data_IF_860311087087
#
_entry.id   IF_860311087087
#
_cell.length_a   1.000
_cell.length_b   1.000
_cell.length_c   1.000
_cell.angle_alpha   90.00
_cell.angle_beta   90.00
_cell.angle_gamma   90.00
#
_symmetry.space_group_name_H-M   'P 1'
#
loop_
_entity.id
_entity.type
_entity.pdbx_description
1 polymer ?
#
# COMPACT_ATOMS: atom_id res chain seq x y z
N UNK A 1 40.68 -67.29 -24.31
CA UNK A 1 40.84 -66.56 -23.07
C UNK A 1 40.23 -65.45 -24.49
N UNK A 2 39.03 -64.91 -24.33
CA UNK A 2 38.42 -63.71 -24.71
C UNK A 2 37.71 -63.13 -23.18
N UNK A 3 38.32 -61.65 -23.53
CA UNK A 3 37.79 -60.83 -23.04
C UNK A 3 37.11 -59.83 -23.66
N UNK A 4 35.53 -59.82 -22.73
CA UNK A 4 34.48 -58.69 -23.16
C UNK A 4 35.24 -57.65 -22.05
N UNK A 5 34.85 -56.22 -23.01
CA UNK A 5 35.21 -55.23 -22.53
C UNK A 5 33.47 -54.43 -22.62
N UNK A 6 32.92 -54.41 -21.37
CA UNK A 6 31.86 -54.03 -21.31
C UNK A 6 31.69 -52.09 -21.05
N UNK A 7 31.51 -51.64 -22.10
CA UNK A 7 31.22 -49.95 -22.08
C UNK A 7 30.11 -49.72 -21.22
N UNK A 8 30.60 -49.07 -20.20
CA UNK A 8 29.43 -48.29 -19.35
C UNK A 8 29.27 -46.87 -19.91
N UNK A 9 27.58 -47.24 -20.60
CA UNK A 9 27.46 -45.28 -20.94
C UNK A 9 26.75 -44.81 -19.44
N UNK A 10 27.42 -43.44 -18.83
CA UNK A 10 27.07 -42.95 -18.30
C UNK A 10 25.97 -42.18 -18.78
N UNK A 11 24.58 -42.03 -18.57
CA UNK A 11 23.79 -41.45 -19.57
C UNK A 11 23.60 -39.63 -18.41
N UNK A 12 24.26 -38.99 -18.83
CA UNK A 12 24.44 -37.16 -17.84
C UNK A 12 22.74 -37.02 -18.43
N UNK A 13 21.97 -36.92 -17.55
CA UNK A 13 20.81 -36.15 -17.39
C UNK A 13 20.85 -35.05 -17.23
N UNK A 14 21.07 -34.38 -18.44
CA UNK A 14 20.72 -32.88 -18.08
C UNK A 14 19.32 -32.21 -17.60
N UNK A 15 19.90 -31.87 -16.35
CA UNK A 15 18.26 -31.05 -15.99
C UNK A 15 18.28 -29.77 -16.92
N UNK A 16 17.19 -29.65 -17.34
CA UNK A 16 17.05 -28.41 -18.16
C UNK A 16 16.26 -27.37 -17.42
N UNK A 17 17.21 -26.55 -16.48
CA UNK A 17 16.73 -26.09 -15.47
C UNK A 17 15.76 -24.58 -16.59
N UNK A 18 14.12 -24.93 -16.12
CA UNK A 18 13.54 -23.41 -16.37
C UNK A 18 13.57 -22.36 -16.23
N UNK A 19 13.73 -21.11 -17.37
CA UNK A 19 13.71 -19.93 -16.93
C UNK A 19 12.95 -19.59 -15.35
N UNK A 20 13.56 -18.97 -14.92
CA UNK A 20 12.91 -18.29 -13.59
C UNK A 20 11.91 -17.64 -13.58
N UNK A 21 10.34 -17.47 -13.08
CA UNK A 21 9.69 -16.78 -13.78
C UNK A 21 9.15 -15.39 -13.45
N UNK A 22 9.17 -14.38 -14.53
CA UNK A 22 9.21 -13.42 -14.62
C UNK A 22 8.36 -12.66 -13.97
N UNK A 23 8.46 -11.16 -13.21
CA UNK A 23 7.46 -10.50 -12.20
C UNK A 23 6.38 -10.20 -13.10
N UNK A 24 5.34 -10.22 -12.42
CA UNK A 24 4.14 -9.57 -13.44
C UNK A 24 3.78 -8.24 -12.86
N UNK A 25 3.06 -7.26 -13.75
CA UNK A 25 2.86 -5.83 -13.46
C UNK A 25 2.25 -5.77 -11.93
N UNK A 26 2.97 -4.99 -11.26
CA UNK A 26 2.37 -4.14 -10.22
C UNK A 26 1.80 -2.97 -10.35
N UNK A 27 0.67 -2.25 -10.66
CA UNK A 27 -0.21 -1.42 -11.28
C UNK A 27 -0.56 -0.02 -10.56
N UNK A 28 -0.23 -0.26 -9.46
CA UNK A 28 -0.65 0.60 -8.20
C UNK A 28 -0.80 0.22 -6.68
N UNK A 29 -1.22 1.28 -6.07
CA UNK A 29 -1.87 1.07 -4.56
C UNK A 29 -3.41 -0.02 -4.64
N UNK A 30 -3.38 -0.62 -3.95
CA UNK A 30 -4.55 -1.71 -3.77
C UNK A 30 -5.56 -0.73 -2.53
N UNK A 31 -4.79 -0.83 -1.56
CA UNK A 31 -5.74 -0.31 -0.59
C UNK A 31 -4.29 -0.34 0.90
N UNK A 32 -5.02 0.01 2.09
CA UNK A 32 -4.26 -0.17 3.20
C UNK A 32 -5.69 -0.61 4.38
N UNK A 33 -4.61 -1.18 5.19
CA UNK A 33 -5.64 -2.27 6.31
C UNK A 33 -5.34 -1.73 7.27
N UNK A 34 -6.32 -1.28 8.46
CA UNK A 34 -6.08 -0.78 9.58
C UNK A 34 -6.84 -1.30 10.30
N UNK A 35 -6.02 -1.34 11.76
CA UNK A 35 -7.29 -2.00 12.98
C UNK A 35 -8.25 -0.73 13.99
N UNK A 36 -9.82 -1.01 13.95
CA UNK A 36 -10.13 -0.14 15.07
C UNK A 36 -10.68 -0.56 16.17
N UNK A 37 -10.28 0.51 17.03
CA UNK A 37 -10.37 -0.27 18.51
C UNK A 37 -12.32 -0.10 18.77
N UNK A 38 -12.70 1.10 17.90
CA UNK A 38 -13.97 1.22 17.67
C UNK A 38 -14.62 1.48 16.24
N UNK A 39 -14.76 0.07 16.15
CA UNK A 39 -15.66 0.27 14.68
C UNK A 39 -16.83 0.96 14.36
N UNK A 40 -17.85 1.65 15.11
CA UNK A 40 -18.81 2.29 14.59
C UNK A 40 -17.78 3.82 14.83
N UNK A 41 -17.10 4.35 15.68
CA UNK A 41 -16.55 5.42 15.79
C UNK A 41 -15.75 5.78 14.22
N UNK A 42 -14.85 4.21 13.70
CA UNK A 42 -14.64 4.63 12.31
C UNK A 42 -15.11 4.62 11.03
N UNK A 43 -16.05 3.83 11.32
CA UNK A 43 -17.28 4.13 10.15
C UNK A 43 -17.71 5.52 10.03
N UNK A 44 -17.86 6.39 11.41
CA UNK A 44 -18.45 7.76 11.36
C UNK A 44 -17.75 8.64 10.67
N UNK A 45 -16.32 8.17 11.10
CA UNK A 45 -15.02 8.82 10.16
C UNK A 45 -14.37 8.79 8.99
N UNK A 46 -14.82 7.54 8.47
CA UNK A 46 -14.45 7.23 6.51
C UNK A 46 -15.97 7.96 6.16
N UNK A 47 -16.94 7.27 6.68
CA UNK A 47 -18.22 7.74 5.89
C UNK A 47 -18.55 9.63 5.60
N UNK A 48 -18.69 9.75 7.07
CA UNK A 48 -19.14 10.86 7.48
C UNK A 48 -17.97 12.64 7.54
N UNK A 49 -16.96 11.93 7.67
CA UNK A 49 -15.64 13.14 7.86
C UNK A 49 -14.85 13.02 6.26
N UNK A 50 -14.75 11.59 5.99
CA UNK A 50 -13.49 11.61 4.78
C UNK A 50 -14.77 11.58 3.51
N UNK A 51 -15.82 10.78 3.49
CA UNK A 51 -16.80 10.85 2.73
C UNK A 51 -16.67 9.77 1.66
N UNK A 52 -16.12 8.39 1.95
CA UNK A 52 -15.94 7.34 1.46
C UNK A 52 -17.66 6.57 1.17
N UNK A 53 -18.03 5.86 0.39
CA UNK A 53 -18.96 4.37 0.54
C UNK A 53 -18.35 3.26 0.99
N UNK A 54 -19.20 3.38 1.91
CA UNK A 54 -19.28 2.13 2.41
C UNK A 54 -19.04 0.60 2.23
N UNK A 55 -18.64 -0.78 1.94
CA UNK A 55 -18.92 -2.05 1.40
C UNK A 55 -18.50 -3.25 2.09
N UNK A 56 -19.05 -4.05 2.11
CA UNK A 56 -18.67 -5.48 2.61
C UNK A 56 -17.10 -5.52 2.25
N UNK A 57 -15.96 -6.46 3.04
CA UNK A 57 -15.31 -6.87 2.72
C UNK A 57 -14.75 -8.51 2.16
N UNK A 58 -15.21 -8.63 0.77
CA UNK A 58 -14.82 -10.05 0.21
C UNK A 58 -14.02 -10.68 1.29
N UNK A 59 -12.84 -10.15 1.14
CA UNK A 59 -11.66 -11.30 2.02
C UNK A 59 -11.67 -11.68 3.54
N UNK A 60 -12.73 -10.60 4.21
CA UNK A 60 -12.49 -11.02 5.84
C UNK A 60 -13.95 -10.28 6.11
N UNK A 61 -15.05 -11.33 6.23
CA UNK A 61 -16.44 -11.17 6.86
C UNK A 61 -16.20 -10.00 7.59
N UNK A 62 -15.18 -10.13 8.67
CA UNK A 62 -15.47 -8.85 10.24
C UNK A 62 -14.81 -7.82 9.46
N UNK A 63 -14.32 -7.79 8.34
CA UNK A 63 -13.66 -6.28 8.30
C UNK A 63 -14.88 -5.29 7.10
N UNK A 64 -14.60 -4.32 6.91
CA UNK A 64 -15.04 -3.47 6.35
C UNK A 64 -14.68 -2.27 5.66
N UNK A 65 -15.07 -2.04 3.92
CA UNK A 65 -14.13 -1.64 2.70
C UNK A 65 -14.81 -0.24 2.80
N UNK A 66 -14.22 0.49 2.99
CA UNK A 66 -14.27 2.40 2.74
C UNK A 66 -13.99 2.90 1.42
N UNK A 67 -14.55 2.97 0.42
CA UNK A 67 -14.24 2.93 -0.96
C UNK A 67 -13.59 4.59 -1.59
N UNK A 68 -12.39 4.31 -1.80
CA UNK A 68 -11.76 6.00 -2.40
C UNK A 68 -12.15 6.38 -4.18
N UNK A 69 -12.39 5.01 -4.91
CA UNK A 69 -12.82 4.30 -5.52
C UNK A 69 -13.01 3.27 -6.26
N UNK A 70 -12.94 2.54 -7.41
CA UNK A 70 -13.73 1.19 -7.15
C UNK A 70 -12.71 0.35 -7.28
N UNK A 71 -11.37 1.06 -7.13
CA UNK A 71 -10.16 -0.36 -6.86
C UNK A 71 -9.14 0.20 -6.01
N UNK A 72 -10.02 1.51 -4.86
CA UNK A 72 -9.04 1.52 -4.02
C UNK A 72 -9.82 2.08 -2.93
N UNK A 73 -9.72 1.56 -1.40
CA UNK A 73 -10.45 1.73 -0.46
C UNK A 73 -9.37 1.45 1.21
N UNK A 74 -9.57 1.57 2.32
CA UNK A 74 -9.56 1.62 3.07
C UNK A 74 -10.01 0.60 3.88
N UNK A 75 -9.24 -0.49 4.46
CA UNK A 75 -10.01 -2.01 5.00
C UNK A 75 -9.97 -1.80 6.18
N UNK A 76 -10.87 -1.87 6.91
CA UNK A 76 -10.79 -1.31 9.05
C UNK A 76 -11.20 -3.07 9.11
N UNK A 77 -10.63 -3.39 9.99
CA UNK A 77 -10.55 -4.58 10.75
C UNK A 77 -10.85 -4.45 12.34
N UNK A 78 -11.40 -5.04 12.88
CA UNK A 78 -11.84 -4.87 14.27
C UNK A 78 -10.50 -5.37 14.99
N UNK A 79 -10.08 -4.53 16.03
CA UNK A 79 -8.68 -4.76 16.88
C UNK A 79 -9.07 -5.94 17.99
N UNK A 80 -8.38 -6.83 17.67
CA UNK A 80 -8.68 -8.44 18.60
C UNK A 80 -8.05 -7.64 19.92
N UNK A 81 -6.65 -7.52 19.59
CA UNK A 81 -5.77 -7.68 21.27
C UNK A 81 -5.62 -5.71 21.25
N UNK A 82 -6.37 -5.29 22.48
CA UNK A 82 -6.83 -4.26 22.67
C UNK A 82 -5.13 -3.72 23.23
N UNK A 83 -4.21 -4.46 23.62
CA UNK A 83 -3.24 -3.83 24.07
C UNK A 83 -2.00 -3.33 23.07
N UNK A 84 -2.12 -3.81 21.67
CA UNK A 84 -1.63 -3.60 20.33
C UNK A 84 -1.51 -1.98 20.21
N UNK A 85 -0.70 -1.58 20.08
CA UNK A 85 -0.23 0.11 19.74
C UNK A 85 -0.49 -0.15 18.35
N UNK A 86 0.46 -0.84 17.15
CA UNK A 86 0.07 -0.57 15.88
C UNK A 86 -1.60 -0.58 15.33
N UNK A 87 -1.61 -0.24 14.91
CA UNK A 87 -2.93 0.04 13.81
C UNK A 87 -2.80 -0.55 12.48
N UNK A 88 -1.86 -0.54 11.61
CA UNK A 88 -1.19 -0.74 10.45
C UNK A 88 -1.66 -2.42 10.52
N UNK A 89 -2.21 -3.35 9.57
CA UNK A 89 -2.20 -4.47 9.38
C UNK A 89 -1.30 -4.88 8.58
N UNK A 90 -1.81 -4.27 7.17
CA UNK A 90 -0.91 -4.52 6.00
C UNK A 90 -1.38 -3.22 4.94
N UNK A 91 0.24 -3.31 4.14
CA UNK A 91 -0.18 -2.51 2.81
C UNK A 91 -0.59 -3.75 1.42
N UNK A 92 -1.17 -3.25 0.47
CA UNK A 92 -1.74 -3.98 -0.47
C UNK A 92 -1.71 -3.49 -1.93
N UNK A 93 -0.83 -3.89 -2.40
CA UNK A 93 -0.41 -3.18 -4.01
C UNK A 93 -1.52 -4.42 -5.10
N UNK A 94 -2.13 -3.61 -6.38
CA UNK A 94 -2.44 -4.82 -7.30
C UNK A 94 -1.47 -5.16 -8.15
N UNK A 95 -1.94 -6.32 -8.43
CA UNK A 95 -0.79 -6.82 -9.50
C UNK A 95 -1.71 -7.62 -10.59
N UNK A 96 -1.59 -7.69 -11.65
CA UNK A 96 -2.09 -8.60 -12.68
C UNK A 96 -2.60 -9.97 -12.98
N UNK A 97 -1.85 -10.25 -12.00
CA UNK A 97 -1.14 -12.09 -11.92
C UNK A 97 -0.85 -12.52 -10.47
N UNK A 98 -1.52 -13.05 -9.18
CA UNK A 98 -1.02 -12.88 -7.67
C UNK A 98 -0.10 -14.64 -7.89
N UNK A 99 -1.52 -15.16 -8.76
CA UNK A 99 -0.23 -16.64 -8.83
C UNK A 99 0.97 -16.69 -9.23
N UNK A 100 1.09 -16.13 -10.34
CA UNK A 100 2.24 -15.82 -11.03
C UNK A 100 2.75 -14.76 -9.82
N UNK A 101 3.11 -13.61 -9.64
CA UNK A 101 3.66 -12.73 -8.58
C UNK A 101 4.21 -13.96 -7.41
N UNK A 102 3.06 -14.96 -6.66
CA UNK A 102 3.65 -15.35 -5.84
C UNK A 102 4.65 -16.49 -5.83
N UNK A 103 4.78 -16.95 -7.49
CA UNK A 103 5.55 -18.08 -7.54
C UNK A 103 7.06 -17.76 -8.17
N UNK A 104 6.93 -15.74 -8.58
CA UNK A 104 8.31 -15.08 -8.66
C UNK A 104 8.11 -14.76 -7.51
N UNK A 105 8.10 -14.81 -6.45
CA UNK A 105 8.32 -13.99 -5.15
C UNK A 105 9.26 -15.24 -4.12
N UNK A 106 8.63 -16.67 -4.52
CA UNK A 106 8.89 -18.06 -4.29
C UNK A 106 10.71 -18.15 -4.86
N UNK A 107 10.56 -18.08 -5.85
CA UNK A 107 11.81 -18.12 -6.93
C UNK A 107 12.94 -16.97 -6.80
N UNK A 108 12.75 -16.02 -5.45
CA UNK A 108 13.36 -15.17 -4.88
C UNK A 108 14.20 -15.62 -3.69
N UNK A 109 13.04 -16.74 -3.23
CA UNK A 109 13.55 -16.98 -1.55
C UNK A 109 12.65 -15.92 -0.98
N UNK A 110 11.56 -15.67 -0.95
CA UNK A 110 10.72 -14.82 -0.33
C UNK A 110 9.63 -15.68 -0.03
N UNK A 111 9.28 -16.01 1.87
CA UNK A 111 7.90 -17.35 1.86
C UNK A 111 7.38 -16.95 1.63
N UNK A 112 6.53 -17.26 0.89
CA UNK A 112 5.14 -17.53 0.37
C UNK A 112 4.14 -18.45 0.66
N UNK A 113 2.78 -18.54 1.06
CA UNK A 113 1.98 -19.10 0.98
C UNK A 113 1.85 -19.91 -0.33
N UNK A 114 1.20 -21.48 0.66
CA UNK A 114 1.01 -22.63 -0.96
C UNK A 114 0.07 -22.59 -1.84
N UNK A 115 -0.99 -21.35 -1.62
CA UNK A 115 -1.61 -20.90 -2.93
C UNK A 115 -2.26 -19.52 -2.68
N UNK A 116 -2.57 -18.62 -3.94
CA UNK A 116 -3.29 -17.85 -3.60
C UNK A 116 -4.61 -17.90 -3.27
N UNK A 117 -5.17 -17.08 -2.43
CA UNK A 117 -6.85 -16.96 -1.20
C UNK A 117 -7.46 -16.45 -2.73
N UNK A 118 -8.93 -16.81 -2.81
CA UNK A 118 -9.80 -16.26 -3.08
C UNK A 118 -10.86 -15.71 -2.99
N UNK A 119 -11.82 -14.51 -3.06
CA UNK A 119 -12.13 -13.59 -2.13
C UNK A 119 -13.68 -14.07 -2.94
N UNK A 120 -14.62 -13.15 -2.05
CA UNK A 120 -16.18 -13.85 -2.03
C UNK A 120 -16.48 -12.65 -3.58
N UNK A 121 -16.03 -11.48 -3.88
CA UNK A 121 -15.99 -11.35 -4.91
C UNK A 121 -15.51 -11.64 -6.21
N UNK A 122 -14.51 -12.49 -6.20
CA UNK A 122 -13.64 -13.30 -7.39
C UNK A 122 -12.36 -12.65 -7.26
N UNK A 123 -11.70 -11.72 -6.65
CA UNK A 123 -10.33 -11.52 -6.43
C UNK A 123 -9.71 -12.53 -5.59
N UNK A 124 -8.60 -12.55 -6.33
CA UNK A 124 -7.02 -13.17 -5.88
C UNK A 124 -6.14 -12.69 -5.29
N UNK A 125 -5.36 -13.27 -4.21
CA UNK A 125 -4.62 -12.30 -3.15
C UNK A 125 -3.89 -13.34 -2.20
N UNK A 126 -2.62 -12.46 -1.93
CA UNK A 126 -1.89 -13.93 -0.72
C UNK A 126 -1.22 -12.71 -0.01
N UNK A 127 -0.68 -12.84 0.91
CA UNK A 127 0.28 -11.93 2.12
C UNK A 127 1.56 -12.26 2.19
N UNK A 128 2.63 -11.83 2.27
CA UNK A 128 3.80 -11.87 2.66
C UNK A 128 4.23 -11.16 3.62
N UNK A 129 5.46 -11.36 4.20
CA UNK A 129 6.29 -10.21 5.22
C UNK A 129 7.14 -9.48 4.23
N UNK A 130 7.20 -8.02 4.41
CA UNK A 130 8.67 -7.83 4.01
C UNK A 130 10.34 -8.16 5.20
N UNK A 131 10.94 -7.91 4.80
CA UNK A 131 12.03 -7.79 5.79
C UNK A 131 11.89 -7.30 7.44
N UNK A 132 11.21 -6.78 7.76
CA UNK A 132 11.24 -5.40 8.85
C UNK A 132 9.71 -6.45 9.51
N UNK A 133 9.07 -7.59 9.01
CA UNK A 133 7.58 -8.25 9.30
C UNK A 133 6.33 -7.55 9.26
N UNK A 134 6.32 -6.54 8.70
CA UNK A 134 5.31 -6.07 7.73
C UNK A 134 4.88 -6.71 6.96
N UNK A 135 2.91 -6.50 7.26
CA UNK A 135 2.37 -7.75 6.24
C UNK A 135 2.03 -6.54 5.04
N UNK A 136 2.86 -7.38 3.25
CA UNK A 136 2.30 -6.57 2.22
C UNK A 136 1.66 -7.89 1.51
N UNK A 137 0.21 -7.44 1.17
CA UNK A 137 -0.74 -7.83 0.57
C UNK A 137 -0.55 -7.35 -1.17
N UNK A 138 -0.77 -8.55 -2.14
CA UNK A 138 -0.89 -8.61 -3.34
C UNK A 138 -2.46 -9.01 -3.81
N UNK A 139 -2.93 -8.17 -4.62
CA UNK A 139 -4.22 -8.67 -5.26
C UNK A 139 -4.32 -8.79 -6.51
N UNK A 140 -5.14 -9.15 -7.15
CA UNK A 140 -5.74 -9.60 -8.48
C UNK A 140 -7.14 -8.97 -8.46
N UNK A 141 -7.67 -7.70 -9.03
CA UNK A 141 -8.67 -7.26 -8.89
C UNK A 141 -9.86 -8.44 -9.87
N UNK A 142 -10.83 -8.56 -9.57
CA UNK A 142 -11.85 -9.43 -10.10
C UNK A 142 -12.20 -9.71 -11.65
N UNK A 143 -11.75 -8.17 -12.05
CA UNK A 143 -11.95 -8.04 -13.43
C UNK A 143 -10.54 -8.14 -13.84
N UNK A 144 -9.78 -8.24 -13.30
CA UNK A 144 -8.17 -8.70 -14.16
C UNK A 144 -7.77 -10.02 -13.64
N UNK A 145 -9.10 -11.00 -13.09
CA UNK A 145 -8.42 -12.53 -12.92
C UNK A 145 -8.45 -12.99 -14.00
N UNK A 146 -7.21 -13.80 -14.18
CA UNK A 146 -7.06 -14.08 -15.60
C UNK A 146 -7.46 -16.28 -15.54
N UNK A 147 -7.76 -16.46 -13.93
CA UNK A 147 -8.06 -18.19 -14.01
C UNK A 147 -10.12 -17.52 -14.13
N UNK A 148 -10.70 -16.29 -14.11
CA UNK A 148 -12.12 -16.33 -14.12
C UNK A 148 -13.05 -16.99 -14.94
N UNK A 149 -13.90 -18.24 -14.89
CA UNK A 149 -14.45 -18.58 -15.73
C UNK A 149 -15.02 -17.38 -16.65
N UNK A 150 -15.53 -17.10 -18.28
CA UNK A 150 -16.13 -16.34 -18.58
C UNK A 150 -17.82 -16.70 -18.67
N UNK A 151 -18.29 -17.39 -17.76
CA UNK A 151 -19.31 -17.14 -17.86
C UNK A 151 -19.86 -16.85 -16.07
N UNK A 152 -18.72 -15.94 -14.92
CA UNK A 152 -19.36 -15.62 -14.12
C UNK A 152 -19.40 -14.06 -14.08
N UNK A 153 -20.97 -13.96 -14.63
CA UNK A 153 -21.31 -12.71 -14.83
C UNK A 153 -21.05 -11.77 -12.95
N UNK A 154 -20.32 -10.71 -13.21
CA UNK A 154 -19.96 -9.59 -11.92
C UNK A 154 -21.56 -9.26 -12.11
N UNK A 155 -22.50 -9.15 -11.02
CA UNK A 155 -23.03 -8.45 -10.79
C UNK A 155 -23.11 -7.15 -11.29
N UNK A 156 -23.57 -6.14 -11.97
CA UNK A 156 -23.00 -5.21 -11.76
C UNK A 156 -23.01 -4.18 -10.73
N UNK A 157 -21.86 -3.90 -10.11
CA UNK A 157 -21.54 -3.05 -9.09
C UNK A 157 -22.22 -1.78 -9.27
N UNK A 158 -22.98 -1.40 -8.39
CA UNK A 158 -23.87 -0.36 -8.05
C UNK A 158 -22.62 0.88 -7.92
N UNK A 159 -22.91 1.76 -9.15
CA UNK A 159 -21.69 2.79 -8.87
C UNK A 159 -21.06 3.73 -7.69
N UNK A 160 -20.53 3.94 -7.31
CA UNK A 160 -20.12 4.06 -6.10
C UNK A 160 -20.35 5.77 -5.50
N UNK A 161 -20.63 6.07 -4.60
CA UNK A 161 -21.23 7.58 -4.62
C UNK A 161 -20.17 7.66 -3.77
N UNK A 162 -19.18 8.52 -5.00
CA UNK A 162 -17.73 9.25 -4.24
C UNK A 162 -18.23 10.90 -3.73
N UNK A 163 -19.42 11.44 -3.95
CA UNK A 163 -19.69 12.38 -4.48
C UNK A 163 -18.89 13.16 -3.21
N UNK A 164 -18.97 13.01 -2.11
CA UNK A 164 -18.66 13.63 -0.51
C UNK A 164 -16.99 13.31 -0.55
N UNK A 165 -16.12 12.40 -1.54
CA UNK A 165 -14.70 12.75 -1.24
C UNK A 165 -14.05 13.91 -2.04
N UNK A 166 -12.89 14.51 -0.86
CA UNK A 166 -12.22 15.29 -1.84
C UNK A 166 -11.01 15.23 -2.97
N UNK A 167 -11.05 13.87 -2.84
CA UNK A 167 -10.45 13.16 -3.92
C UNK A 167 -10.72 11.85 -3.72
N UNK A 168 -10.04 11.21 -5.28
CA UNK A 168 -10.49 9.66 -5.47
C UNK A 168 -9.52 9.21 -5.88
N UNK A 169 -8.18 9.00 -5.41
CA UNK A 169 -6.84 8.31 -5.88
C UNK A 169 -6.01 8.27 -4.62
N UNK A 170 -5.86 6.89 -4.04
CA UNK A 170 -4.46 6.79 -3.32
C UNK A 170 -3.26 6.69 -3.64
N UNK A 171 -3.23 8.42 -3.26
CA UNK A 171 -1.54 8.18 -4.30
C UNK A 171 -0.17 7.99 -3.99
N UNK A 172 -0.35 7.62 -2.18
CA UNK A 172 0.43 7.11 -1.42
C UNK A 172 0.18 6.43 -0.26
N UNK A 173 0.99 5.44 0.15
CA UNK A 173 1.07 4.95 1.41
C UNK A 173 2.38 4.98 2.31
N UNK A 174 2.43 5.33 3.48
CA UNK A 174 3.76 5.58 4.45
C UNK A 174 3.98 4.07 5.46
N UNK A 175 4.66 4.06 5.65
CA UNK A 175 4.88 2.62 6.51
C UNK A 175 6.71 3.35 7.80
N UNK A 176 6.75 3.21 8.87
CA UNK A 176 7.70 2.79 9.67
C UNK A 176 8.95 1.96 8.77
N UNK A 177 9.98 2.53 8.86
CA UNK A 177 11.31 1.78 8.66
C UNK A 177 12.36 1.96 9.20
N UNK A 178 13.04 0.94 9.81
CA UNK A 178 14.28 1.29 11.01
C UNK A 178 15.72 1.00 9.91
N UNK A 179 15.34 -0.18 8.91
CA UNK A 179 16.56 -0.50 7.94
C UNK A 179 16.15 -0.33 6.70
N UNK A 180 16.51 0.63 5.91
CA UNK A 180 16.19 1.49 4.48
C UNK A 180 17.07 -0.03 3.83
N UNK A 181 18.12 -0.01 4.23
CA UNK A 181 18.96 -1.53 2.94
C UNK A 181 18.12 -2.52 2.38
N UNK A 182 17.52 -2.94 3.77
CA UNK A 182 16.87 -4.22 3.65
C UNK A 182 15.64 -4.30 2.95
N UNK A 183 15.07 -3.21 3.62
CA UNK A 183 13.84 -2.84 3.01
C UNK A 183 13.93 -2.36 1.10
N UNK A 184 15.13 -1.96 0.95
CA UNK A 184 15.42 -1.52 -0.35
C UNK A 184 15.49 -2.79 -1.37
N UNK A 185 16.51 -3.59 -1.01
CA UNK A 185 16.55 -5.63 -1.44
C UNK A 185 14.77 -5.61 -1.58
N UNK A 186 13.90 -5.76 -0.74
CA UNK A 186 12.38 -6.19 -1.24
C UNK A 186 11.65 -5.34 -1.88
N UNK A 187 11.55 -4.06 -1.78
CA UNK A 187 10.89 -3.25 -2.64
C UNK A 187 11.39 -2.81 -3.99
N UNK A 188 12.71 -2.37 -3.89
CA UNK A 188 13.49 -1.64 -5.10
C UNK A 188 13.91 -3.36 -6.38
N UNK A 189 15.15 -4.35 -5.47
CA UNK A 189 15.33 -5.25 -6.19
C UNK A 189 14.80 -6.33 -6.22
N UNK A 190 13.67 -6.77 -5.65
CA UNK A 190 12.92 -7.79 -5.93
C UNK A 190 11.30 -7.35 -6.44
N UNK A 191 11.00 -6.46 -5.87
CA UNK A 191 9.73 -5.73 -6.30
C UNK A 191 9.89 -4.54 -7.73
N UNK A 192 10.71 -4.26 -7.56
CA UNK A 192 11.11 -3.10 -8.77
C UNK A 192 10.20 -1.76 -8.72
N UNK A 193 10.55 -1.41 -7.13
CA UNK A 193 9.50 -0.04 -7.11
C UNK A 193 11.03 0.79 -7.39
N UNK A 194 10.64 2.03 -7.62
CA UNK A 194 11.81 3.02 -8.58
C UNK A 194 11.31 4.08 -7.40
N UNK A 195 13.00 4.96 -7.16
CA UNK A 195 13.06 5.56 -6.27
C UNK A 195 12.25 7.15 -6.97
N UNK A 196 11.30 8.08 -6.23
CA UNK A 196 10.94 9.04 -6.63
C UNK A 196 11.33 9.98 -5.70
N UNK A 197 11.42 9.89 -4.69
CA UNK A 197 11.86 11.20 -3.83
C UNK A 197 12.82 11.18 -2.70
N UNK A 198 13.36 11.35 -1.56
CA UNK A 198 13.81 11.37 -0.43
C UNK A 198 13.77 13.23 0.06
N UNK A 199 13.92 13.44 1.17
CA UNK A 199 14.47 14.33 2.35
C UNK A 199 14.43 14.02 3.60
N UNK A 200 13.93 15.25 4.58
CA UNK A 200 14.55 15.18 6.03
C UNK A 200 13.77 16.61 6.20
N UNK A 201 13.49 16.54 7.81
CA UNK A 201 13.72 17.66 8.63
C UNK A 201 14.48 18.37 8.25
N UNK A 202 16.14 18.03 8.71
CA UNK A 202 17.22 18.44 8.17
C UNK A 202 17.32 18.56 6.85
N UNK A 203 18.41 19.08 5.98
CA UNK A 203 18.77 19.16 4.58
C UNK A 203 19.82 17.49 4.50
N UNK A 204 20.75 18.05 5.30
CA UNK A 204 21.91 16.71 5.64
C UNK A 204 21.15 15.21 5.63
N UNK A 205 20.23 15.36 6.47
CA UNK A 205 19.11 13.65 6.90
C UNK A 205 18.10 13.21 5.59
N UNK A 206 17.85 12.12 5.73
CA UNK A 206 16.95 11.70 4.91
C UNK A 206 15.84 10.61 6.40
N UNK A 207 14.96 11.72 6.38
CA UNK A 207 13.66 10.70 7.36
C UNK A 207 12.73 10.61 6.42
N UNK A 208 12.56 10.40 5.00
CA UNK A 208 11.57 9.87 3.97
C UNK A 208 11.95 9.56 3.10
N UNK A 209 11.86 8.28 2.18
CA UNK A 209 12.14 8.02 0.86
C UNK A 209 10.93 7.58 0.27
N UNK A 210 10.45 8.10 -0.46
CA UNK A 210 9.44 8.07 -1.48
C UNK A 210 9.75 7.10 -2.88
N UNK A 211 9.13 5.82 -3.25
CA UNK A 211 9.55 4.79 -3.92
C UNK A 211 8.13 4.68 -4.59
N UNK A 212 8.00 5.07 -6.03
CA UNK A 212 7.01 4.56 -7.27
C UNK A 212 6.49 3.22 -7.32
N UNK A 213 5.91 2.38 -6.96
CA UNK A 213 5.35 1.30 -8.17
C UNK A 213 5.76 1.43 -9.17
N UNK A 214 6.64 -0.36 -9.95
CA UNK A 214 6.74 -0.60 -11.28
C UNK A 214 5.98 -0.04 -12.12
N UNK A 215 4.64 0.10 -12.11
CA UNK A 215 4.04 0.32 -13.53
C UNK A 215 2.76 1.10 -12.90
N UNK A 216 2.88 2.01 -12.04
CA UNK A 216 2.02 3.39 -11.92
C UNK A 216 2.66 4.52 -11.31
N UNK A 217 2.32 5.48 -10.99
CA UNK A 217 2.81 6.47 -10.06
C UNK A 217 2.77 6.52 -8.57
N UNK A 218 1.63 5.79 -8.07
CA UNK A 218 1.68 5.33 -6.61
C UNK A 218 3.15 5.40 -6.70
N UNK A 219 2.68 5.91 -5.06
CA UNK A 219 4.11 5.59 -4.11
C UNK A 219 4.33 4.97 -2.75
N UNK A 220 4.97 4.10 -2.64
CA UNK A 220 5.61 3.57 -1.04
C UNK A 220 6.31 5.00 -0.76
N UNK A 221 5.94 5.19 0.86
CA UNK A 221 7.02 6.38 1.63
C UNK A 221 7.33 5.39 3.18
N UNK A 222 8.55 5.33 2.85
CA UNK A 222 9.30 4.85 3.78
C UNK A 222 9.55 6.40 5.13
N UNK A 223 9.10 6.12 6.28
CA UNK A 223 9.25 6.86 7.31
C UNK A 223 10.19 6.27 8.23
N UNK A 224 11.30 6.91 8.08
CA UNK A 224 12.99 6.64 8.68
C UNK A 224 12.88 7.40 10.44
N UNK A 225 13.03 5.97 11.09
CA UNK A 225 12.99 6.88 12.32
C UNK A 225 14.32 6.66 12.10
N UNK A 226 14.68 8.35 12.32
CA UNK A 226 15.53 9.33 12.81
C UNK A 226 16.14 9.50 14.48
N UNK A 227 14.88 8.93 14.87
CA UNK A 227 15.21 8.69 16.63
C UNK A 227 16.06 8.06 17.13
N UNK A 228 16.88 8.85 18.17
CA UNK A 228 18.04 8.26 19.10
C UNK A 228 18.05 6.73 19.31
N UNK A 229 17.22 6.12 19.06
CA UNK A 229 17.09 4.98 20.06
C UNK A 229 16.91 3.24 19.37
N UNK A 230 16.38 3.61 17.36
CA UNK A 230 16.34 2.14 16.98
C UNK A 230 15.24 1.50 17.90
N UNK A 231 14.42 2.01 17.91
CA UNK A 231 12.98 1.44 19.38
C UNK A 231 12.48 0.15 18.38
N UNK A 232 12.82 -0.19 19.00
CA UNK A 232 11.22 -1.43 18.39
C UNK A 232 9.62 -0.72 18.40
N UNK A 233 9.02 -1.18 17.17
CA UNK A 233 7.51 -0.53 17.25
C UNK A 233 6.71 -0.52 18.75
N UNK A 234 7.11 -1.22 19.83
CA UNK A 234 6.31 -1.25 21.12
C UNK A 234 7.29 -0.21 21.57
N UNK A 235 8.43 0.38 21.54
CA UNK A 235 8.76 1.71 21.58
C UNK A 235 7.83 3.38 21.19
N UNK A 236 7.11 2.95 20.42
CA UNK A 236 7.08 3.93 20.00
C UNK A 236 5.20 4.03 20.04
N UNK A 237 4.56 5.11 20.64
CA UNK A 237 3.40 5.41 21.09
C UNK A 237 2.64 5.37 19.59
N UNK A 238 0.99 4.55 20.33
CA UNK A 238 0.17 4.64 19.00
C UNK A 238 0.04 5.78 18.24
N UNK A 239 0.15 7.29 18.70
CA UNK A 239 -0.12 8.41 18.47
C UNK A 239 1.00 8.55 17.34
N UNK A 240 1.99 8.69 17.44
CA UNK A 240 3.41 8.36 17.02
C UNK A 240 3.21 7.37 15.40
N UNK A 241 2.90 6.57 16.01
CA UNK A 241 2.54 4.86 14.85
C UNK A 241 1.97 5.23 14.03
N UNK A 242 0.64 6.22 14.56
CA UNK A 242 -0.89 6.53 13.33
C UNK A 242 0.25 8.00 12.39
N UNK A 243 0.66 8.22 12.55
CA UNK A 243 1.53 9.05 11.77
C UNK A 243 2.66 8.97 10.63
N UNK A 244 3.25 7.77 11.36
CA UNK A 244 3.98 7.53 10.17
C UNK A 244 3.77 5.95 9.29
N UNK A 245 2.40 5.26 10.01
CA UNK A 245 1.74 4.80 9.17
C UNK A 245 0.67 4.94 8.70
N UNK A 246 0.60 5.53 7.62
CA UNK A 246 -0.78 6.25 6.86
C UNK A 246 -1.05 5.73 5.46
N UNK A 247 -1.75 6.58 4.52
CA UNK A 247 -2.41 6.81 3.91
C UNK A 247 -2.60 8.05 3.02
N UNK A 248 -2.24 8.78 1.57
CA UNK A 248 -2.47 9.98 1.09
C UNK A 248 -3.79 10.26 -0.16
N UNK A 249 -4.54 11.02 -0.09
CA UNK A 249 -5.35 10.77 -1.04
C UNK A 249 -5.23 11.88 -1.59
N UNK A 250 -5.14 12.03 -3.17
CA UNK A 250 -4.69 13.17 -4.79
C UNK A 250 -5.50 13.97 -4.44
N UNK A 251 -5.35 15.33 -4.37
CA UNK A 251 -6.66 16.22 -5.01
C UNK A 251 -5.58 17.18 -5.63
N UNK A 252 -6.71 17.88 -6.34
CA UNK A 252 -6.62 19.31 -7.24
C UNK A 252 -5.76 20.49 -7.13
N UNK A 253 -7.07 20.41 -5.63
CA UNK A 253 -6.50 21.90 -5.51
C UNK A 253 -6.71 21.58 -3.78
N UNK A 254 -6.04 22.07 -2.81
CA UNK A 254 -5.62 21.81 -1.24
C UNK A 254 -6.65 23.01 -0.97
N UNK A 255 -6.18 24.15 -1.38
CA UNK A 255 -7.36 25.58 -0.90
C UNK A 255 -8.80 25.05 -0.95
N UNK A 256 -9.34 24.37 -2.00
CA UNK A 256 -10.40 24.35 -2.14
C UNK A 256 -11.16 23.47 -1.35
N UNK A 257 -10.06 22.19 -1.20
CA UNK A 257 -10.45 20.93 -0.51
C UNK A 257 -10.60 21.13 1.08
N UNK A 258 -9.36 22.09 1.65
CA UNK A 258 -9.67 22.51 2.90
C UNK A 258 -10.78 23.65 2.89
N UNK A 259 -11.28 24.51 2.08
CA UNK A 259 -12.56 24.87 2.49
C UNK A 259 -14.25 24.33 2.87
N UNK A 260 -13.82 23.46 1.34
CA UNK A 260 -15.14 22.42 1.65
C UNK A 260 -15.50 21.72 2.56
N UNK A 261 -13.75 21.02 2.85
CA UNK A 261 -14.23 20.36 4.70
C UNK A 261 -14.37 21.32 5.17
N UNK A 262 -14.20 22.07 5.93
CA UNK A 262 -14.28 23.06 7.11
C UNK A 262 -15.78 23.85 6.99
N UNK A 263 -15.75 24.18 5.52
CA UNK A 263 -17.61 24.47 5.73
C UNK A 263 -18.45 23.41 5.86
N UNK A 264 -17.94 22.00 5.52
CA UNK A 264 -18.89 21.10 6.13
C UNK A 264 -18.69 20.72 7.43
N UNK A 265 -17.77 21.01 8.45
CA UNK A 265 -17.26 20.83 9.92
C UNK A 265 -16.84 19.51 9.73
N UNK A 266 -15.75 19.02 8.46
CA UNK A 266 -15.24 18.09 8.58
C UNK A 266 -13.90 18.11 8.36
N UNK A 267 -13.29 18.75 9.50
CA UNK A 267 -12.09 18.66 9.59
C UNK A 267 -11.72 17.45 10.59
N UNK A 268 -10.69 17.13 10.52
CA UNK A 268 -10.36 15.99 12.17
C UNK A 268 -8.99 15.97 12.70
N UNK A 269 -8.29 16.54 13.62
CA UNK A 269 -9.34 17.40 14.63
C UNK A 269 -9.70 18.65 13.81
N UNK A 270 -10.96 19.07 14.28
CA UNK A 270 -11.49 20.71 13.85
C UNK A 270 -10.46 21.36 13.89
N UNK A 271 -9.71 22.08 14.32
CA UNK A 271 -8.61 22.85 14.12
C UNK A 271 -7.46 22.31 13.00
N UNK A 272 -7.75 21.26 12.40
CA UNK A 272 -6.59 20.95 11.54
C UNK A 272 -6.23 21.95 10.44
N UNK A 273 -4.73 22.07 10.07
CA UNK A 273 -4.43 23.17 9.43
C UNK A 273 -3.60 22.52 8.05
N UNK A 274 -3.72 23.72 6.80
CA UNK A 274 -2.99 23.38 5.83
C UNK A 274 -1.40 23.25 6.08
N UNK A 275 -0.27 23.01 5.38
CA UNK A 275 0.84 22.95 5.54
C UNK A 275 1.58 22.50 4.06
N UNK A 276 2.92 23.29 3.65
CA UNK A 276 3.91 22.42 2.64
C UNK A 276 4.40 21.29 3.14
N UNK A 277 4.36 20.27 2.56
CA UNK A 277 5.55 19.11 2.73
C UNK A 277 6.92 19.64 2.01
N UNK A 278 8.24 18.73 2.85
CA UNK A 278 9.53 19.30 2.23
C UNK A 278 9.68 18.66 1.26
N UNK A 279 8.77 17.83 0.66
CA UNK A 279 8.68 17.77 -0.98
C UNK A 279 7.93 18.77 -1.77
N UNK A 280 7.64 20.08 -1.25
CA UNK A 280 6.73 21.00 -1.86
C UNK A 280 5.27 21.21 -1.79
N UNK A 281 5.33 19.78 -1.97
CA UNK A 281 3.45 19.43 -2.11
C UNK A 281 2.69 20.07 -1.08
N UNK A 282 1.10 21.10 -1.44
CA UNK A 282 0.29 21.12 -0.21
C UNK A 282 -0.35 20.00 0.18
N UNK A 283 -0.40 20.21 1.38
CA UNK A 283 -1.20 18.83 2.67
C UNK A 283 -1.78 19.32 3.63
N UNK A 284 -2.68 18.58 3.99
CA UNK A 284 -3.63 18.50 5.16
C UNK A 284 -4.07 17.12 5.80
N UNK A 285 -3.17 17.25 7.11
CA UNK A 285 -3.42 15.76 8.01
C UNK A 285 -5.14 15.82 8.70
N UNK A 286 -5.84 14.79 8.38
CA UNK A 286 -6.86 14.79 9.48
C UNK A 286 -6.43 12.72 9.95
N UNK A 287 -7.30 12.95 11.09
CA UNK A 287 -6.84 11.65 11.99
C UNK A 287 -8.04 10.69 12.18
N UNK A 288 -7.79 9.50 12.15
CA UNK A 288 -9.09 8.28 12.18
C UNK A 288 -9.25 8.54 14.35
N UNK A 289 -10.34 7.82 14.40
CA UNK A 289 -10.09 7.52 16.69
C UNK A 289 -8.95 6.77 16.79
N UNK A 290 -8.58 6.23 15.65
CA UNK A 290 -7.31 5.11 16.87
C UNK A 290 -5.86 6.03 16.27
N UNK A 291 -6.23 7.23 15.16
CA UNK A 291 -4.76 8.22 15.53
C UNK A 291 -4.25 7.75 14.03
N UNK A 292 -4.40 6.76 12.94
CA UNK A 292 -3.80 6.56 11.88
C UNK A 292 -4.28 7.90 10.85
N UNK A 293 -2.97 8.57 10.31
CA UNK A 293 -3.25 9.79 9.71
C UNK A 293 -3.54 9.35 8.64
N UNK A 294 -5.27 10.21 8.08
CA UNK A 294 -5.18 10.11 6.65
C UNK A 294 -4.56 11.38 6.08
N UNK A 295 -3.78 11.63 4.59
CA UNK A 295 -3.14 12.87 4.35
C UNK A 295 -4.33 13.29 2.96
N UNK A 296 -4.72 14.58 2.74
CA UNK A 296 -5.05 15.27 1.39
C UNK A 296 -3.53 15.74 1.20
N UNK A 297 -3.21 15.31 -0.13
CA UNK A 297 -2.26 16.08 -1.22
C UNK A 297 -2.39 16.72 -2.25
N UNK A 298 -2.01 17.67 -2.37
CA UNK A 298 -1.84 17.94 -4.38
C UNK A 298 -0.94 17.40 -5.36
N UNK A 299 -1.66 16.47 -6.35
CA UNK A 299 -0.50 15.83 -7.08
C UNK A 299 0.43 16.85 -7.39
N UNK A 300 0.58 17.53 -7.61
CA UNK A 300 1.82 18.59 -7.90
C UNK A 300 2.79 19.53 -6.87
N UNK A 301 3.57 20.03 -6.66
CA UNK A 301 4.63 20.49 -6.04
C UNK A 301 3.74 21.65 -5.70
N UNK A 302 3.84 22.66 -5.30
CA UNK A 302 3.65 24.15 -5.41
C UNK A 302 5.08 25.10 -5.03
N UNK A 303 5.79 24.03 -4.56
CA UNK A 303 7.41 24.77 -4.59
C UNK A 303 8.72 23.75 -4.70
N UNK A 304 9.12 24.52 -5.02
CA UNK A 304 10.49 23.35 -5.31
C UNK A 304 10.71 22.06 -3.99
N UNK A 305 10.87 21.37 -4.39
CA UNK A 305 10.94 20.11 -3.07
C UNK A 305 12.42 20.36 -2.27
N UNK A 306 13.03 19.87 -1.04
CA UNK A 306 13.66 19.93 -0.64
C UNK A 306 14.32 18.48 -0.77
N UNK A 307 15.74 18.80 -0.19
CA UNK A 307 16.75 17.90 -0.35
C UNK A 307 16.87 16.45 -1.53
N UNK A 308 15.86 16.74 -2.25
CA UNK A 308 16.19 15.59 -3.66
C UNK A 308 15.16 16.69 -4.59
N UNK A 309 15.51 16.06 -5.71
CA UNK A 309 14.62 16.24 -7.36
C UNK A 309 14.06 14.85 -7.51
N UNK A 310 12.54 15.35 -7.42
CA UNK A 310 11.70 14.11 -7.55
C UNK A 310 12.18 13.53 -9.23
N UNK A 311 12.53 12.61 -9.19
CA UNK A 311 12.68 11.27 -10.44
C UNK A 311 11.78 10.40 -11.17
N UNK A 312 10.85 11.05 -11.36
CA UNK A 312 10.06 10.46 -11.90
C UNK A 312 8.76 11.51 -12.33
N UNK A 313 7.95 11.31 -13.16
CA UNK A 313 6.59 12.39 -13.04
C UNK A 313 6.00 11.63 -11.63
N UNK A 314 4.86 13.10 -11.74
CA UNK A 314 3.88 12.83 -10.27
C UNK A 314 2.18 12.02 -10.77
N UNK A 315 2.10 11.50 -9.44
CA UNK A 315 0.99 10.69 -10.08
C UNK A 315 -0.25 11.73 -10.55
N UNK A 316 -1.23 11.40 -11.37
CA UNK A 316 -2.15 12.82 -11.98
C UNK A 316 -3.98 11.95 -11.21
N UNK A 317 -4.27 13.45 -11.47
CA UNK A 317 -5.88 12.71 -11.12
C UNK A 317 -6.84 11.70 -12.31
N UNK A 318 -6.20 11.54 -13.19
CA UNK A 318 -6.92 10.72 -14.61
C UNK A 318 -6.03 9.32 -14.48
N UNK A 319 -5.36 9.06 -13.28
CA UNK A 319 -4.85 7.71 -13.03
C UNK A 319 -5.47 6.61 -12.47
#
# INVERSE_FOLDING_TARGET
MKYAFGFLFLACSIVSAQPAPSRPPLTGISHIAVYASDTAAAEHYYVDIVGCERGPDPENPQGTRYYVNSTQFIEVLPLADKTSHNRLDHLAYKTTDAEKLRLYLKSKGIEVPSAVEKANDGSLWFDVKDPEGNTVQFVTPPDQNPYRHRSTVLAPSKPLNTSKLAGNHIIHVGMLVHNRDTEDTFYRAILGFRPYWHGGMQPDKTDWVSQQTPESHDWLEYMLTSGPSGGGIQDISQHQLGVLNHLSIGVVSMAKTYDTLKAANRLAPPDSKTQIGKDGKWQLNIYDPDGTRLEYMEFSNVRPPCCSEFTAPNPSPSE
#
